data_IF_746209087669
#
_entry.id   IF_746209087669
#
_cell.length_a   1.000
_cell.length_b   1.000
_cell.length_c   1.000
_cell.angle_alpha   90.00
_cell.angle_beta   90.00
_cell.angle_gamma   90.00
#
_symmetry.space_group_name_H-M   'P 1'
#
loop_
_entity.id
_entity.type
_entity.pdbx_description
1 polymer ?
#
# COMPACT_ATOMS: atom_id res chain seq x y z
N UNK A 1 -3.40 15.81 16.65
CA UNK A 1 -2.24 16.17 16.13
C UNK A 1 -1.90 15.52 15.12
N UNK A 2 -2.13 16.40 13.73
CA UNK A 2 -2.33 15.88 12.24
C UNK A 2 -0.19 16.30 12.10
N UNK A 3 0.09 15.35 11.18
CA UNK A 3 1.26 15.42 10.78
C UNK A 3 1.49 16.62 9.84
N UNK A 4 2.28 17.96 10.15
CA UNK A 4 2.64 18.24 9.36
C UNK A 4 3.58 18.78 8.53
N UNK A 5 3.72 17.58 7.78
CA UNK A 5 5.06 17.54 6.76
C UNK A 5 4.57 17.24 5.44
N UNK A 6 5.03 17.99 4.84
CA UNK A 6 5.21 17.54 3.63
C UNK A 6 5.78 16.53 2.45
N UNK A 7 4.30 16.05 2.23
CA UNK A 7 4.80 14.69 1.58
C UNK A 7 5.37 14.84 0.23
N UNK A 8 6.31 13.86 -0.46
CA UNK A 8 7.20 15.07 -1.67
C UNK A 8 7.05 12.72 -2.06
N UNK A 9 6.21 12.63 -3.18
CA UNK A 9 6.00 11.77 -4.22
C UNK A 9 7.79 10.95 -4.64
N UNK A 10 8.21 9.98 -4.13
CA UNK A 10 9.33 9.80 -4.70
C UNK A 10 9.36 8.61 -6.00
N UNK A 11 8.34 7.64 -5.91
CA UNK A 11 8.27 6.39 -6.79
C UNK A 11 6.33 6.16 -7.13
N UNK A 12 5.70 5.53 -7.84
CA UNK A 12 4.54 5.54 -8.18
C UNK A 12 4.23 4.04 -8.59
N UNK A 13 4.13 2.89 -7.77
CA UNK A 13 3.69 1.81 -8.50
C UNK A 13 2.26 1.24 -9.12
N UNK A 14 2.07 0.77 -9.82
CA UNK A 14 0.36 0.28 -10.18
C UNK A 14 0.60 -0.90 -10.36
N UNK A 15 -0.73 -1.42 -9.36
CA UNK A 15 -1.23 -2.54 -9.22
C UNK A 15 -2.21 -2.99 -9.96
N UNK A 16 -2.04 -3.88 -11.23
CA UNK A 16 -3.48 -4.28 -11.85
C UNK A 16 -4.15 -5.57 -11.10
N UNK A 17 -5.48 -5.25 -10.55
CA UNK A 17 -6.61 -6.32 -10.06
C UNK A 17 -6.54 -7.41 -11.05
N UNK A 18 -6.28 -8.85 -11.47
CA UNK A 18 -6.98 -9.45 -12.28
C UNK A 18 -8.12 -9.88 -12.25
N UNK A 19 -8.98 -9.47 -11.21
CA UNK A 19 -10.71 -9.43 -11.09
C UNK A 19 -10.31 -11.81 -10.21
N UNK A 20 -9.11 -12.16 -9.62
CA UNK A 20 -9.22 -13.63 -9.25
C UNK A 20 -10.13 -13.36 -8.09
N UNK A 21 -10.66 -12.27 -7.39
CA UNK A 21 -11.39 -12.08 -5.71
C UNK A 21 -10.73 -12.10 -4.76
N UNK A 22 -9.07 -12.33 -5.04
CA UNK A 22 -7.77 -12.52 -4.29
C UNK A 22 -7.00 -11.11 -3.79
N UNK A 23 -7.32 -9.77 -3.97
CA UNK A 23 -7.44 -8.83 -4.23
C UNK A 23 -5.84 -8.36 -4.51
N UNK A 24 -4.61 -7.92 -4.20
CA UNK A 24 -3.24 -6.98 -4.42
C UNK A 24 -2.77 -7.52 -3.74
N UNK A 25 -2.77 -8.27 -2.52
CA UNK A 25 -2.11 -9.13 -1.36
C UNK A 25 -1.01 -8.30 -0.57
N UNK A 26 -1.87 -7.44 0.20
CA UNK A 26 -0.94 -7.03 1.00
C UNK A 26 -1.72 -6.29 1.82
N UNK A 27 -1.73 -6.16 2.99
CA UNK A 27 -2.23 -5.47 4.31
C UNK A 27 -2.32 -3.79 4.53
N UNK A 28 -2.31 -3.15 5.10
CA UNK A 28 -2.20 -1.57 4.95
C UNK A 28 -2.88 -1.07 6.75
N UNK A 29 -1.81 -0.92 7.16
CA UNK A 29 -1.72 -0.07 8.94
C UNK A 29 -1.84 1.32 9.16
N UNK A 30 -2.17 2.08 9.90
CA UNK A 30 -1.99 3.60 9.90
C UNK A 30 -3.28 4.68 9.87
N UNK A 31 -3.04 5.78 9.94
CA UNK A 31 -4.40 6.66 9.51
C UNK A 31 -4.32 7.74 8.79
N UNK A 32 -5.05 8.79 8.59
CA UNK A 32 -4.27 10.02 7.96
C UNK A 32 -3.35 10.93 9.17
N UNK A 33 -3.67 10.99 10.45
CA UNK A 33 -2.31 11.60 10.59
C UNK A 33 -0.86 11.16 11.28
N UNK A 34 -1.07 9.85 10.72
CA UNK A 34 0.71 9.25 11.31
C UNK A 34 1.13 8.63 9.47
N UNK A 35 -0.12 8.65 8.61
CA UNK A 35 0.69 8.03 7.48
C UNK A 35 -0.03 6.75 7.61
N UNK A 36 0.06 6.12 5.87
CA UNK A 36 -0.21 4.54 5.94
C UNK A 36 1.25 4.03 5.54
N UNK A 37 0.98 2.73 5.91
CA UNK A 37 2.49 1.50 6.10
C UNK A 37 1.63 0.38 5.32
N UNK A 38 2.20 -0.17 4.09
CA UNK A 38 2.13 -1.42 3.46
C UNK A 38 3.14 -2.61 4.16
N UNK A 39 1.78 -3.59 5.19
CA UNK A 39 2.36 -4.74 5.41
C UNK A 39 1.86 -6.17 4.74
N UNK A 40 2.21 -7.01 5.52
CA UNK A 40 1.88 -8.48 5.31
C UNK A 40 1.44 -8.78 3.83
N UNK A 41 2.73 -8.55 2.97
CA UNK A 41 3.00 -8.91 1.39
C UNK A 41 2.83 -10.15 1.49
N UNK A 42 1.53 -10.97 0.33
CA UNK A 42 1.27 -12.55 0.43
C UNK A 42 2.65 -12.69 -0.55
N UNK A 43 3.18 -14.08 -0.61
CA UNK A 43 4.43 -14.64 -1.13
C UNK A 43 3.53 -15.00 -2.94
N UNK A 44 3.85 -14.20 -3.86
CA UNK A 44 3.43 -14.96 -4.85
C UNK A 44 2.27 -14.12 -5.25
N UNK A 45 1.41 -13.07 -4.77
CA UNK A 45 0.36 -12.12 -4.77
C UNK A 45 1.27 -11.23 -5.76
N UNK A 46 -0.19 -10.10 -6.12
CA UNK A 46 0.66 -9.36 -7.34
C UNK A 46 1.20 -8.37 -6.73
N UNK A 47 1.28 -7.74 -5.36
CA UNK A 47 1.92 -6.75 -4.79
C UNK A 47 3.77 -7.15 -4.61
N UNK A 48 4.05 -8.61 -4.79
CA UNK A 48 5.17 -9.50 -4.95
C UNK A 48 6.13 -9.46 -6.08
N UNK A 49 5.62 -8.86 -6.77
CA UNK A 49 5.91 -8.76 -8.02
C UNK A 49 6.48 -7.16 -8.75
#
# INVERSE_FOLDING_TARGET
>A
MVLNTEWTQIEVIELINDGSGTGLGFGIIGNKSTGVVVKNIIPGGIVDK
#
